data_IF_030427607450
#
_entry.id   IF_030427607450
#
_cell.length_a   1.000
_cell.length_b   1.000
_cell.length_c   1.000
_cell.angle_alpha   90.00
_cell.angle_beta   90.00
_cell.angle_gamma   90.00
#
_symmetry.space_group_name_H-M   'P 1'
#
loop_
_entity.id
_entity.type
_entity.pdbx_description
1 polymer ?
#
# COMPACT_ATOMS: atom_id res chain seq x y z
N UNK A 1 -13.52 -17.07 5.08
CA UNK A 1 -12.66 -16.61 5.30
C UNK A 1 -12.29 -16.19 6.95
N UNK A 2 -10.92 -17.84 6.94
CA UNK A 2 -11.04 -17.74 8.77
C UNK A 2 -10.20 -16.00 8.51
N UNK A 3 -10.82 -15.12 9.78
CA UNK A 3 -10.51 -14.21 10.28
C UNK A 3 -9.49 -14.96 11.46
N UNK A 4 -8.00 -14.63 11.50
CA UNK A 4 -7.43 -14.81 12.31
C UNK A 4 -7.71 -14.26 13.84
N UNK A 5 -7.52 -15.53 14.42
CA UNK A 5 -8.46 -14.65 16.19
C UNK A 5 -7.41 -13.89 16.68
N UNK A 6 -6.55 -13.17 15.81
CA UNK A 6 -6.07 -11.83 16.85
C UNK A 6 -4.20 -12.82 17.47
N UNK A 7 -4.13 -13.76 17.67
CA UNK A 7 -2.89 -14.21 18.41
C UNK A 7 -1.60 -13.54 17.27
N UNK A 8 -0.86 -13.13 18.58
CA UNK A 8 0.44 -13.16 18.18
C UNK A 8 0.79 -13.97 16.90
N UNK A 9 0.65 -14.69 16.67
CA UNK A 9 1.20 -16.05 15.82
C UNK A 9 0.33 -15.56 14.37
N UNK A 10 -0.60 -14.94 14.25
CA UNK A 10 -1.26 -13.95 13.35
C UNK A 10 -0.86 -13.20 13.10
N UNK A 11 0.42 -12.43 13.61
CA UNK A 11 0.79 -10.85 13.01
C UNK A 11 2.09 -11.57 12.03
N UNK A 12 1.10 -11.11 10.64
CA UNK A 12 1.66 -11.38 8.95
C UNK A 12 2.63 -10.36 9.13
N UNK A 13 2.43 -9.10 9.41
CA UNK A 13 3.42 -8.03 9.77
C UNK A 13 4.85 -8.64 10.46
N UNK A 14 4.54 -9.16 11.40
CA UNK A 14 6.12 -9.53 12.36
C UNK A 14 6.75 -10.64 11.50
N UNK A 15 6.10 -11.65 10.93
CA UNK A 15 6.25 -12.73 9.99
C UNK A 15 7.22 -12.27 8.72
N UNK A 16 6.43 -11.00 8.01
CA UNK A 16 7.19 -10.95 6.76
C UNK A 16 7.82 -9.98 6.72
N UNK A 17 8.44 -9.23 7.53
CA UNK A 17 9.30 -7.57 7.92
C UNK A 17 11.00 -8.62 8.16
N UNK A 18 11.61 -7.57 7.27
CA UNK A 18 12.83 -8.15 7.87
C UNK A 18 13.73 -6.98 8.72
N UNK A 19 13.62 -7.44 9.92
CA UNK A 19 14.65 -6.78 11.09
C UNK A 19 15.72 -6.82 10.75
N UNK A 20 16.74 -5.59 11.56
CA UNK A 20 18.00 -5.28 11.55
C UNK A 20 18.56 -4.55 12.76
N UNK A 21 19.50 -5.03 13.26
CA UNK A 21 20.22 -4.20 14.57
C UNK A 21 18.75 -4.51 16.08
N UNK A 22 18.53 -5.99 15.94
CA UNK A 22 17.74 -6.04 17.35
C UNK A 22 16.35 -5.41 17.14
N UNK A 23 15.97 -5.35 15.95
CA UNK A 23 14.50 -4.78 15.68
C UNK A 23 14.59 -3.13 15.37
N UNK A 24 15.56 -2.65 15.73
CA UNK A 24 15.68 -1.24 15.97
C UNK A 24 14.99 -0.49 14.29
N UNK A 25 15.67 -1.18 13.31
CA UNK A 25 15.60 -0.87 11.64
C UNK A 25 14.74 -1.97 11.11
N UNK A 26 14.05 -1.52 10.31
CA UNK A 26 13.31 -2.79 9.14
C UNK A 26 13.60 -2.45 7.53
N UNK A 27 13.90 -3.43 7.28
CA UNK A 27 13.83 -2.86 5.82
C UNK A 27 12.41 -2.85 4.81
N UNK A 28 11.52 -2.05 4.34
CA UNK A 28 10.58 -1.78 4.20
C UNK A 28 9.77 -2.33 3.13
N UNK A 29 8.72 -3.11 3.93
CA UNK A 29 7.91 -4.00 2.69
C UNK A 29 6.94 -3.53 1.80
N UNK A 30 6.46 -2.51 1.58
CA UNK A 30 5.59 -1.68 0.81
C UNK A 30 6.31 -0.02 0.38
N UNK A 31 5.93 0.43 -0.02
CA UNK A 31 5.88 2.05 0.15
C UNK A 31 4.98 3.30 0.36
N UNK A 32 3.51 2.65 0.99
CA UNK A 32 2.95 3.61 1.36
C UNK A 32 3.12 4.21 2.71
N UNK A 33 4.11 3.41 3.49
CA UNK A 33 4.05 4.22 4.82
C UNK A 33 5.05 4.87 5.20
N UNK A 34 5.90 4.81 4.20
CA UNK A 34 7.06 5.88 3.64
C UNK A 34 6.98 7.11 2.81
N UNK A 35 5.61 6.76 2.38
CA UNK A 35 5.30 8.42 2.12
C UNK A 35 4.43 8.94 2.93
N UNK A 36 3.90 8.12 3.93
CA UNK A 36 2.83 8.81 5.04
C UNK A 36 3.79 9.43 6.08
N UNK A 37 4.81 8.85 6.40
CA UNK A 37 5.81 9.35 6.94
C UNK A 37 6.48 10.57 6.77
N UNK A 38 6.96 11.08 5.52
CA UNK A 38 7.32 11.34 4.90
C UNK A 38 5.99 13.24 4.89
N UNK A 39 5.17 12.74 4.58
CA UNK A 39 3.89 13.73 4.26
C UNK A 39 3.84 14.31 5.63
N UNK A 40 4.03 13.63 7.08
CA UNK A 40 4.14 14.03 8.69
C UNK A 40 5.13 14.74 9.05
N UNK A 41 6.29 14.45 8.35
CA UNK A 41 7.59 14.52 8.85
C UNK A 41 7.92 16.09 7.93
N UNK A 42 7.48 15.94 7.38
CA UNK A 42 7.68 17.23 5.87
C UNK A 42 6.58 18.49 6.65
N UNK A 43 5.54 18.44 7.18
CA UNK A 43 4.69 18.97 7.30
C UNK A 43 3.56 18.92 6.13
N UNK A 44 3.52 18.22 5.11
CA UNK A 44 3.45 18.50 3.82
C UNK A 44 1.90 18.94 4.11
N UNK A 45 1.04 18.53 5.01
CA UNK A 45 -0.62 18.26 5.39
C UNK A 45 -1.00 19.77 5.31
N UNK A 46 -0.07 20.85 6.16
CA UNK A 46 -0.43 21.93 6.13
C UNK A 46 0.85 22.88 5.54
N UNK A 47 1.23 22.71 4.51
CA UNK A 47 2.50 23.54 3.95
C UNK A 47 1.63 23.27 2.54
N UNK A 48 1.17 22.57 1.75
CA UNK A 48 0.97 22.01 0.57
C UNK A 48 -0.37 22.19 0.29
N UNK A 49 -0.79 22.59 -1.19
CA UNK A 49 -2.69 22.54 -0.96
C UNK A 49 -2.94 20.97 -1.22
N UNK A 50 -4.16 20.80 -0.44
CA UNK A 50 -5.11 18.96 -0.42
C UNK A 50 -5.66 18.92 -1.82
N UNK A 51 -5.63 17.55 -2.65
CA UNK A 51 -4.81 16.58 -2.20
C UNK A 51 -3.39 16.31 -2.19
N UNK A 52 -2.79 15.72 -1.69
CA UNK A 52 -1.19 15.50 -1.79
C UNK A 52 -1.43 14.49 -2.88
N UNK A 53 -0.68 14.56 -4.25
CA UNK A 53 -0.53 13.12 -4.72
C UNK A 53 0.87 12.85 -4.97
N UNK A 54 0.97 11.88 -4.81
CA UNK A 54 2.34 11.09 -4.37
C UNK A 54 2.33 9.82 -5.87
N UNK A 55 3.81 9.40 -6.31
CA UNK A 55 3.83 8.60 -7.15
C UNK A 55 5.45 7.81 -6.33
N UNK A 56 5.56 6.79 -6.62
CA UNK A 56 7.06 6.22 -6.21
C UNK A 56 7.35 4.91 -7.04
N UNK A 57 8.77 4.63 -7.11
CA UNK A 57 9.43 3.05 -7.77
C UNK A 57 9.98 3.09 -7.31
N UNK A 58 10.04 1.68 -5.98
CA UNK A 58 10.86 1.27 -5.03
C UNK A 58 10.95 0.15 -5.11
N UNK A 59 11.98 -0.19 -4.54
CA UNK A 59 12.66 -1.97 -3.77
C UNK A 59 11.82 -2.09 -2.85
N UNK A 60 11.34 -3.24 -2.43
CA UNK A 60 10.65 -3.69 -1.24
C UNK A 60 11.11 -5.47 -0.70
N UNK A 61 11.36 -6.02 0.24
CA UNK A 61 11.39 -6.31 1.03
C UNK A 61 10.57 -7.60 1.68
N UNK A 62 10.58 -8.64 1.36
CA UNK A 62 9.48 -9.32 2.21
C UNK A 62 10.37 -10.44 2.84
N UNK A 63 10.11 -10.81 3.88
CA UNK A 63 10.53 -12.38 4.77
C UNK A 63 9.32 -13.27 4.72
N UNK A 64 9.20 -13.51 3.61
CA UNK A 64 8.05 -14.79 2.76
C UNK A 64 9.09 -15.60 2.39
N UNK A 65 8.54 -16.99 2.28
CA UNK A 65 9.20 -18.13 1.68
C UNK A 65 8.70 -18.00 -0.14
N UNK A 66 9.85 -17.91 -0.82
CA UNK A 66 9.74 -17.43 -2.17
C UNK A 66 9.29 -18.70 -2.66
N UNK A 67 8.30 -18.09 -3.62
CA UNK A 67 7.56 -18.67 -4.64
C UNK A 67 7.39 -18.43 -5.92
N UNK A 68 7.04 -18.78 -6.88
CA UNK A 68 6.74 -18.13 -8.63
C UNK A 68 6.14 -17.29 -8.55
N UNK A 69 6.83 -15.55 -8.91
CA UNK A 69 6.45 -14.55 -8.89
C UNK A 69 6.54 -13.78 -7.53
N UNK A 70 6.72 -14.28 -6.27
CA UNK A 70 7.20 -14.17 -5.24
C UNK A 70 7.80 -13.95 -4.58
N UNK A 71 9.42 -12.88 -4.70
CA UNK A 71 10.16 -12.85 -4.38
C UNK A 71 10.64 -12.19 -2.99
N UNK A 72 11.64 -12.66 -2.52
CA UNK A 72 11.85 -11.74 -0.58
C UNK A 72 12.56 -9.85 -1.68
N UNK A 73 13.06 -10.19 -2.28
CA UNK A 73 13.10 -8.48 -2.83
C UNK A 73 12.75 -8.13 -4.30
N UNK A 74 11.75 -6.92 -4.43
CA UNK A 74 11.16 -7.00 -5.70
C UNK A 74 10.78 -5.66 -5.65
N UNK A 75 10.59 -5.19 -6.53
CA UNK A 75 10.00 -3.33 -7.26
C UNK A 75 8.72 -3.22 -6.86
N UNK A 76 8.39 -2.37 -6.63
CA UNK A 76 7.03 -1.75 -6.80
C UNK A 76 6.83 -0.11 -7.35
N UNK A 77 5.81 -0.63 -8.16
CA UNK A 77 5.52 1.05 -8.68
C UNK A 77 4.19 1.15 -7.79
N UNK A 78 3.61 2.62 -6.81
CA UNK A 78 2.42 2.84 -6.70
C UNK A 78 2.63 4.01 -6.67
N UNK A 79 0.93 5.02 -6.49
CA UNK A 79 0.64 6.07 -6.71
C UNK A 79 -0.45 6.34 -5.28
N UNK A 80 -0.25 7.54 -4.18
CA UNK A 80 -1.00 7.62 -3.55
C UNK A 80 -1.72 8.92 -2.99
N UNK A 81 -2.53 9.05 -2.45
CA UNK A 81 -3.68 10.63 -2.73
C UNK A 81 -3.76 10.06 -1.26
N UNK A 82 -3.00 10.92 -0.44
CA UNK A 82 -3.01 11.66 1.29
C UNK A 82 -4.16 12.82 1.48
N UNK A 83 -5.01 13.30 2.34
CA UNK A 83 -6.04 14.09 2.30
C UNK A 83 -7.14 14.63 1.34
N UNK A 84 -7.49 13.36 0.90
CA UNK A 84 -8.31 13.09 0.09
C UNK A 84 -9.95 13.03 0.27
N UNK A 85 -10.61 14.17 0.58
CA UNK A 85 -12.07 13.78 1.36
C UNK A 85 -13.03 13.28 0.31
N UNK A 86 -13.09 12.98 -0.61
CA UNK A 86 -14.27 12.65 -1.80
C UNK A 86 -13.75 11.53 -2.64
N UNK A 87 -15.22 11.05 -2.91
CA UNK A 87 -14.80 9.44 -3.68
C UNK A 87 -14.42 9.48 -4.72
N UNK A 88 -14.95 10.82 -5.41
CA UNK A 88 -14.37 11.24 -6.88
C UNK A 88 -12.45 10.97 -7.13
N UNK A 89 -11.49 10.65 -5.80
CA UNK A 89 -9.84 10.31 -5.90
C UNK A 89 -9.80 9.35 -6.09
N UNK A 90 -10.80 8.09 -5.44
CA UNK A 90 -10.53 6.81 -5.57
C UNK A 90 -11.17 6.72 -7.22
N UNK A 91 -12.07 6.99 -7.61
CA UNK A 91 -12.33 7.17 -9.40
C UNK A 91 -11.08 7.61 -9.96
N UNK A 92 -10.90 8.22 -9.81
CA UNK A 92 -9.46 8.90 -10.72
C UNK A 92 -8.28 7.94 -10.57
N UNK A 93 -8.12 7.55 -9.26
CA UNK A 93 -6.91 6.55 -9.61
C UNK A 93 -7.07 5.39 -10.19
N UNK A 94 -8.52 5.08 -9.75
CA UNK A 94 -8.91 3.65 -10.67
C UNK A 94 -8.58 3.68 -12.14
N UNK A 95 -9.52 4.84 -12.53
CA UNK A 95 -9.15 5.36 -14.16
C UNK A 95 -7.71 5.58 -14.88
N UNK A 96 -7.26 6.05 -13.86
CA UNK A 96 -5.57 6.65 -13.94
C UNK A 96 -5.13 5.36 -14.32
N UNK A 97 -5.18 4.07 -13.19
CA UNK A 97 -4.13 2.76 -13.16
C UNK A 97 -4.71 1.90 -14.25
N UNK A 98 -6.29 2.05 -14.60
CA UNK A 98 -6.53 1.32 -16.09
C UNK A 98 -6.31 1.65 -17.79
N UNK A 99 -6.16 2.81 -17.36
CA UNK A 99 -5.24 3.65 -18.67
C UNK A 99 -3.69 3.80 -18.71
N UNK A 100 -3.44 3.86 -17.96
CA UNK A 100 -1.89 3.18 -17.30
C UNK A 100 -1.46 1.94 -17.94
N UNK A 101 -2.30 0.76 -17.13
CA UNK A 101 -1.95 -0.39 -17.38
C UNK A 101 -2.39 -0.65 -19.22
N UNK A 102 -3.50 -0.71 -19.38
CA UNK A 102 -4.01 -1.05 -20.74
C UNK A 102 -3.27 -0.47 -21.85
N UNK A 103 -3.31 0.96 -21.66
CA UNK A 103 -2.67 1.89 -22.84
C UNK A 103 -1.00 2.06 -23.11
N UNK A 104 -0.67 2.81 -21.66
CA UNK A 104 0.58 2.43 -22.07
C UNK A 104 1.33 1.33 -21.48
N UNK A 105 0.76 0.54 -20.82
CA UNK A 105 2.15 -1.01 -20.45
C UNK A 105 1.43 -1.88 -21.41
N UNK A 106 0.21 -2.01 -22.19
CA UNK A 106 -0.57 -2.49 -22.85
C UNK A 106 -0.87 -4.26 -22.17
N UNK A 107 -0.84 -4.44 -21.15
CA UNK A 107 -1.13 -5.45 -20.22
C UNK A 107 -3.04 -5.86 -20.38
N UNK A 108 -2.69 -7.33 -20.43
CA UNK A 108 -4.37 -7.70 -19.97
C UNK A 108 -4.65 -7.61 -18.82
N UNK A 109 -5.24 -7.23 -18.04
CA UNK A 109 -5.24 -6.52 -16.36
C UNK A 109 -6.86 -7.05 -16.32
N UNK A 110 -7.21 -7.68 -15.31
CA UNK A 110 -9.14 -7.84 -14.98
C UNK A 110 -9.02 -7.07 -13.42
N UNK A 111 -9.42 -5.73 -13.45
CA UNK A 111 -9.87 -5.34 -12.49
C UNK A 111 -10.69 -6.00 -11.50
N UNK A 112 -10.55 -5.67 -10.27
CA UNK A 112 -11.83 -6.65 -9.27
C UNK A 112 -11.56 -5.18 -7.93
N UNK A 113 -13.09 -5.16 -8.22
CA UNK A 113 -13.32 -3.63 -6.76
C UNK A 113 -14.24 -4.47 -5.83
N UNK A 114 -13.54 -4.08 -4.98
CA UNK A 114 -14.64 -4.40 -3.38
C UNK A 114 -14.38 -3.36 -2.52
N UNK A 115 -15.46 -3.15 -1.36
CA UNK A 115 -15.55 -2.28 -0.71
C UNK A 115 -15.46 -3.18 0.86
N UNK A 116 -14.48 -2.71 1.66
CA UNK A 116 -14.38 -3.25 3.37
C UNK A 116 -14.98 -2.18 3.82
N UNK A 117 -16.65 -2.83 4.61
CA UNK A 117 -17.31 -1.65 5.27
C UNK A 117 -17.07 -0.91 6.26
N UNK A 118 -16.86 -0.23 7.17
CA UNK A 118 -16.50 0.12 7.99
C UNK A 118 -16.96 -0.45 9.28
N UNK A 119 -16.33 -0.24 10.62
CA UNK A 119 -16.21 -1.26 11.58
C UNK A 119 -17.98 -1.26 12.40
N UNK A 120 -18.75 -0.29 12.43
CA UNK A 120 -20.04 0.39 12.60
C UNK A 120 -20.79 -0.26 11.52
N UNK A 121 -20.25 -0.68 10.29
CA UNK A 121 -21.18 -1.35 9.16
C UNK A 121 -21.22 -2.85 9.12
N UNK A 122 -20.24 -3.27 10.16
CA UNK A 122 -19.89 -4.73 10.12
C UNK A 122 -20.81 -5.57 11.58
N UNK A 123 -20.92 -4.64 12.18
CA UNK A 123 -21.86 -5.21 13.45
C UNK A 123 -23.20 -4.80 13.27
N UNK A 124 -24.45 -4.40 12.03
CA UNK A 124 -25.40 -4.61 11.64
C UNK A 124 -25.41 -5.57 10.94
#
# INVERSE_FOLDING_TARGET
>A
MNVGDGSPEDNILEREIFFLKNEKYALKPEGTSSIARAAVTEKLLSREPSPLKFFYHSQCFRHERPQKNRYREFTQFGVEIINAFSEIYDIELVIMMEEFLRERLRLKVKLRLHYLSSKETRQR
#
